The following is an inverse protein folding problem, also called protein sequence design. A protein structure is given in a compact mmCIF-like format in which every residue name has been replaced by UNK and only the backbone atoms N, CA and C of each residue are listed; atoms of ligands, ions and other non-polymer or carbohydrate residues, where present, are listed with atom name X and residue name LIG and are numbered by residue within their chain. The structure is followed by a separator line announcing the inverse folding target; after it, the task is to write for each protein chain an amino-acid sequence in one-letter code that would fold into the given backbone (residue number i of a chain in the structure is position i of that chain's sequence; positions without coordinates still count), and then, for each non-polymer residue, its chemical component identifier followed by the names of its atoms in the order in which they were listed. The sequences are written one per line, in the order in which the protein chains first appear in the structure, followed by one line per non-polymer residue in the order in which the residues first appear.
data_IF_427720947340
#
_entry.id   IF_427720947340
#
_cell.length_a   1.000
_cell.length_b   1.000
_cell.length_c   1.000
_cell.angle_alpha   90.00
_cell.angle_beta   90.00
_cell.angle_gamma   90.00
#
_symmetry.space_group_name_H-M   'P 1'
#
loop_
_entity.id
_entity.type
_entity.pdbx_description
1 polymer ?
#
# COMPACT_ATOMS: atom_id res chain seq x y z
N UNK A 1 -21.16 11.03 -14.09
CA UNK A 1 -19.87 11.78 -14.44
C UNK A 1 -18.96 11.16 -14.86
N UNK A 2 -18.41 11.66 -16.47
CA UNK A 2 -17.24 11.00 -16.95
C UNK A 2 -16.04 12.12 -16.72
N UNK A 3 -15.09 11.29 -16.50
CA UNK A 3 -14.00 11.55 -15.79
C UNK A 3 -13.09 12.27 -17.28
N UNK A 4 -12.92 13.66 -17.28
CA UNK A 4 -12.11 14.31 -18.23
C UNK A 4 -10.55 14.03 -17.71
N UNK A 5 -10.18 14.22 -18.99
CA UNK A 5 -8.27 13.74 -18.47
C UNK A 5 -7.61 12.78 -18.29
N UNK A 6 -8.40 11.51 -18.37
CA UNK A 6 -7.89 10.53 -17.51
C UNK A 6 -6.95 9.66 -18.69
N UNK A 7 -5.80 9.54 -18.30
CA UNK A 7 -5.24 8.57 -19.36
C UNK A 7 -4.89 7.29 -19.09
N UNK A 8 -5.88 7.15 -18.09
CA UNK A 8 -5.88 5.29 -17.17
C UNK A 8 -4.39 5.21 -16.10
N UNK A 9 -4.68 4.68 -15.50
CA UNK A 9 -3.58 3.85 -14.86
C UNK A 9 -2.47 3.26 -15.41
N UNK A 10 -0.91 3.22 -15.29
CA UNK A 10 0.06 2.63 -16.35
C UNK A 10 -0.17 0.88 -15.61
N UNK A 11 -0.10 0.85 -14.20
CA UNK A 11 -0.71 -0.25 -13.79
C UNK A 11 -2.22 -1.34 -14.56
N UNK A 12 -3.05 -0.36 -15.10
CA UNK A 12 -4.47 -0.97 -15.72
C UNK A 12 -3.90 -0.98 -17.60
N UNK A 13 -3.31 -0.36 -17.67
CA UNK A 13 -2.93 -0.51 -19.37
C UNK A 13 -2.39 -2.36 -19.71
N UNK A 14 -1.82 -2.75 -18.61
CA UNK A 14 -1.00 -4.17 -18.89
C UNK A 14 -2.06 -5.16 -18.52
N UNK A 15 -3.27 -4.95 -17.59
CA UNK A 15 -4.00 -6.06 -17.52
C UNK A 15 -4.92 -6.54 -18.83
N UNK A 16 -5.14 -7.72 -18.80
CA UNK A 16 -6.60 -8.19 -19.95
C UNK A 16 -7.12 -7.73 -19.87
N UNK A 17 -8.41 -7.28 -20.99
CA UNK A 17 -9.49 -6.57 -20.69
C UNK A 17 -10.48 -7.38 -19.57
N UNK A 18 -11.02 -6.70 -19.17
CA UNK A 18 -12.34 -7.30 -18.20
C UNK A 18 -13.38 -7.42 -19.53
N UNK A 19 -13.89 -8.59 -18.81
CA UNK A 19 -15.69 -9.37 -19.81
C UNK A 19 -16.58 -8.78 -19.10
N UNK A 20 -16.46 -9.26 -17.99
CA UNK A 20 -17.60 -9.10 -16.64
C UNK A 20 -18.29 -7.71 -15.46
N UNK A 21 -17.91 -6.86 -16.50
CA UNK A 21 -18.37 -5.48 -16.44
C UNK A 21 -20.11 -5.63 -16.38
N UNK A 22 -20.76 -4.89 -14.96
CA UNK A 22 -21.76 -4.72 -14.87
C UNK A 22 -22.40 -3.60 -14.41
N UNK A 23 -23.16 -3.05 -15.10
CA UNK A 23 -23.86 -1.73 -14.64
C UNK A 23 -24.87 -1.87 -13.91
N UNK A 24 -25.16 -1.08 -12.62
CA UNK A 24 -26.23 -0.78 -12.14
C UNK A 24 -27.40 -0.55 -13.22
N UNK A 25 -28.20 -1.20 -13.50
CA UNK A 25 -29.50 -0.24 -14.55
C UNK A 25 -30.47 -0.19 -13.67
N UNK A 26 -31.08 -0.52 -12.35
CA UNK A 26 -31.95 -0.17 -11.35
C UNK A 26 -31.71 -0.18 -9.96
N UNK A 27 -32.68 0.05 -9.42
CA UNK A 27 -32.67 -0.28 -7.32
C UNK A 27 -32.57 -1.63 -7.66
N UNK A 28 -31.01 -1.68 -6.63
CA UNK A 28 -31.16 -3.39 -6.00
C UNK A 28 -31.04 -2.94 -4.18
N UNK A 29 -31.06 -3.76 -3.92
CA UNK A 29 -31.47 -4.14 -1.99
C UNK A 29 -30.03 -5.25 -1.47
N UNK A 30 -29.43 -4.83 -0.71
CA UNK A 30 -28.30 -5.17 0.39
C UNK A 30 -28.20 -4.79 1.35
N UNK A 31 -27.82 -5.74 2.16
CA UNK A 31 -27.41 -5.75 3.61
C UNK A 31 -25.98 -4.83 3.77
N UNK A 32 -25.19 -4.96 2.83
CA UNK A 32 -23.62 -4.22 2.81
C UNK A 32 -23.91 -3.22 1.69
N UNK A 33 -23.75 -2.00 1.33
CA UNK A 33 -23.35 -1.13 -0.15
C UNK A 33 -22.14 -0.60 0.47
N UNK A 34 -20.71 -0.61 -0.69
CA UNK A 34 -20.06 -0.19 -1.06
C UNK A 34 -19.90 0.88 -1.44
N UNK A 35 -19.31 1.85 -1.36
CA UNK A 35 -19.08 3.06 -2.74
C UNK A 35 -17.50 3.35 -2.83
N UNK A 36 -17.37 2.56 -3.83
CA UNK A 36 -15.33 3.15 -4.50
C UNK A 36 -15.01 1.81 -4.23
N UNK A 37 -14.53 1.18 -5.50
CA UNK A 37 -14.07 0.24 -5.82
C UNK A 37 -12.48 0.18 -5.77
N UNK A 38 -11.65 1.28 -5.15
CA UNK A 38 -10.42 1.08 -4.88
C UNK A 38 -9.79 0.01 -3.93
N UNK A 39 -8.59 0.06 -3.02
CA UNK A 39 -7.81 -0.53 -2.23
C UNK A 39 -8.93 -1.08 -0.65
N UNK A 40 -9.55 0.18 -0.75
CA UNK A 40 -10.08 0.18 0.84
C UNK A 40 -11.82 -0.04 0.81
N UNK A 41 -12.29 -0.12 -0.68
CA UNK A 41 -13.61 -0.72 -0.79
C UNK A 41 -13.56 -1.95 -0.88
N UNK A 42 -12.44 -2.81 -1.95
CA UNK A 42 -12.09 -3.90 -2.33
C UNK A 42 -11.77 -4.82 -0.97
N UNK A 43 -10.80 -4.38 -0.05
CA UNK A 43 -10.59 -5.01 0.89
C UNK A 43 -12.40 -5.12 2.05
N UNK A 44 -13.04 -4.36 2.32
CA UNK A 44 -14.00 -4.32 3.11
C UNK A 44 -14.44 -5.43 2.39
N UNK A 45 -14.81 -4.89 1.11
CA UNK A 45 -15.94 -5.76 0.33
C UNK A 45 -15.73 -7.45 0.80
N UNK A 46 -14.12 -7.57 0.61
CA UNK A 46 -13.75 -9.25 0.73
C UNK A 46 -13.96 -9.48 2.63
N UNK A 47 -13.19 -8.60 3.23
CA UNK A 47 -13.90 -9.11 4.68
C UNK A 47 -14.78 -9.14 4.80
N UNK A 48 -15.94 -8.32 4.49
CA UNK A 48 -17.60 -8.57 4.35
C UNK A 48 -18.04 -9.91 4.02
N UNK A 49 -17.43 -10.06 2.85
CA UNK A 49 -17.76 -11.55 2.23
C UNK A 49 -17.50 -13.08 3.12
N UNK A 50 -16.18 -12.84 4.20
CA UNK A 50 -15.88 -13.41 4.57
C UNK A 50 -16.49 -13.61 6.05
N UNK A 51 -16.85 -12.48 6.71
CA UNK A 51 -17.84 -12.52 7.86
C UNK A 51 -18.93 -12.68 7.66
N UNK A 52 -19.98 -13.22 6.58
CA UNK A 52 -20.88 -12.96 6.39
C UNK A 52 -21.78 -13.48 4.92
N UNK A 53 -20.70 -14.78 4.65
CA UNK A 53 -21.15 -14.96 3.42
C UNK A 53 -22.46 -15.58 2.75
N UNK A 54 -23.22 -15.13 3.91
CA UNK A 54 -24.66 -15.59 3.36
C UNK A 54 -25.89 -13.89 3.17
N UNK A 55 -24.89 -13.20 3.30
CA UNK A 55 -25.32 -11.69 3.19
C UNK A 55 -24.77 -11.10 1.71
N UNK A 56 -25.79 -10.70 1.12
CA UNK A 56 -25.68 -10.00 0.27
C UNK A 56 -24.49 -8.38 0.33
N UNK A 57 -23.69 -8.37 -0.84
CA UNK A 57 -22.86 -7.23 -0.19
C UNK A 57 -22.74 -6.54 -2.02
N UNK A 58 -23.01 -5.15 -2.07
CA UNK A 58 -22.93 -4.55 -3.32
C UNK A 58 -22.04 -3.46 -3.15
N UNK A 59 -20.99 -3.61 -4.21
CA UNK A 59 -19.62 -2.83 -4.68
C UNK A 59 -19.54 -1.81 -5.60
N UNK A 60 -20.09 -0.91 -5.82
CA UNK A 60 -20.41 0.22 -7.09
C UNK A 60 -19.13 1.25 -6.90
N UNK A 61 -18.82 1.72 -8.04
CA UNK A 61 -17.77 2.68 -8.25
C UNK A 61 -18.40 3.61 -9.90
N UNK A 62 -17.88 4.38 -9.94
CA UNK A 62 -17.92 5.20 -11.21
C UNK A 62 -17.11 5.13 -12.19
N UNK A 63 -16.17 4.28 -12.14
CA UNK A 63 -15.20 3.89 -13.13
C UNK A 63 -14.92 2.22 -12.72
N UNK A 64 -14.24 2.05 -13.43
CA UNK A 64 -13.88 0.03 -12.98
C UNK A 64 -13.15 -0.08 -12.07
N UNK A 65 -12.99 -1.19 -11.07
CA UNK A 65 -12.54 -1.31 -10.37
C UNK A 65 -11.27 -0.96 -10.47
N UNK A 66 -11.06 0.10 -9.13
CA UNK A 66 -9.18 0.44 -9.21
C UNK A 66 -8.58 1.58 -9.85
N UNK A 67 -9.79 1.74 -10.80
CA UNK A 67 -9.14 2.93 -12.03
C UNK A 67 -8.67 4.26 -11.82
N UNK A 68 -9.30 4.25 -10.20
CA UNK A 68 -8.83 5.43 -9.37
C UNK A 68 -7.81 5.51 -8.98
N UNK A 69 -6.98 6.46 -7.69
CA UNK A 69 -5.72 6.46 -7.49
C UNK A 69 -5.32 5.55 -7.00
N UNK A 70 -5.93 4.40 -6.55
CA UNK A 70 -5.15 2.53 -6.76
C UNK A 70 -4.41 2.10 -7.71
N UNK A 71 -4.50 2.99 -8.84
CA UNK A 71 -4.08 2.35 -9.87
C UNK A 71 -3.03 3.52 -10.38
N UNK A 72 -2.34 4.37 -9.62
CA UNK A 72 -1.85 5.72 -10.12
C UNK A 72 -0.41 6.02 -8.82
N UNK A 73 -0.07 4.88 -8.14
CA UNK A 73 1.17 5.21 -7.41
C UNK A 73 2.16 4.38 -7.59
N UNK A 74 3.18 4.51 -7.04
CA UNK A 74 4.78 3.81 -7.62
C UNK A 74 5.18 2.12 -7.38
N UNK A 75 3.87 1.77 -6.88
CA UNK A 75 4.17 0.62 -6.36
C UNK A 75 4.90 -0.54 -5.28
N UNK A 76 5.79 0.80 -4.49
CA UNK A 76 6.24 0.63 -3.33
C UNK A 76 5.01 0.09 -1.62
N UNK A 77 5.54 -0.89 -1.56
CA UNK A 77 4.70 -1.03 0.01
C UNK A 77 5.98 -0.65 1.29
N UNK A 78 5.63 -0.05 1.68
CA UNK A 78 6.37 0.44 2.95
C UNK A 78 5.57 0.16 4.35
N UNK A 79 6.57 -0.32 5.30
CA UNK A 79 6.22 -0.12 6.78
C UNK A 79 6.34 1.09 7.65
N UNK A 80 7.36 1.80 7.20
CA UNK A 80 7.71 3.03 7.39
C UNK A 80 7.33 4.47 7.31
N UNK A 81 6.60 5.13 8.19
CA UNK A 81 6.67 6.81 7.14
C UNK A 81 7.48 7.89 8.27
N UNK A 82 8.61 7.57 7.97
CA UNK A 82 9.90 8.24 8.39
C UNK A 82 10.27 9.04 7.12
N UNK A 83 9.28 9.44 6.37
CA UNK A 83 9.25 10.54 5.49
C UNK A 83 10.01 12.41 5.32
N UNK A 84 10.25 12.19 7.25
CA UNK A 84 9.53 13.67 7.59
C UNK A 84 11.33 14.05 7.32
N UNK A 85 12.56 13.44 6.50
CA UNK A 85 13.68 13.95 6.36
C UNK A 85 14.82 13.40 7.71
N UNK A 86 14.30 12.60 8.03
CA UNK A 86 15.60 11.93 9.51
C UNK A 86 14.74 12.74 10.38
N UNK A 87 14.00 13.73 10.50
CA UNK A 87 13.96 14.28 12.03
C UNK A 87 13.44 13.74 13.50
N UNK A 88 13.94 14.20 14.25
CA UNK A 88 13.63 13.10 15.65
C UNK A 88 12.09 13.38 16.07
N UNK A 89 11.16 11.99 15.73
CA UNK A 89 10.13 12.40 16.13
C UNK A 89 9.84 12.33 17.67
N UNK A 90 8.96 13.74 17.99
CA UNK A 90 8.80 13.89 19.56
C UNK A 90 7.75 12.53 19.66
N UNK A 91 7.13 12.12 19.46
CA UNK A 91 6.28 10.88 19.52
C UNK A 91 6.30 9.22 19.30
N UNK A 92 7.73 8.63 19.55
CA UNK A 92 8.27 7.40 18.93
C UNK A 92 7.17 6.35 19.78
N UNK A 93 6.31 6.46 20.23
CA UNK A 93 5.64 5.38 20.47
C UNK A 93 4.29 4.88 19.61
N UNK A 94 4.02 6.84 19.23
CA UNK A 94 2.76 6.91 18.22
C UNK A 94 3.18 5.97 17.02
N UNK A 95 4.61 6.29 16.75
CA UNK A 95 5.28 5.61 15.86
C UNK A 95 5.04 4.17 15.65
N UNK A 96 5.88 3.98 16.40
CA UNK A 96 5.81 2.14 16.34
C UNK A 96 4.43 1.90 16.10
N UNK A 97 3.59 2.03 16.70
CA UNK A 97 1.86 1.88 16.55
C UNK A 97 1.69 1.69 15.08
N UNK A 98 2.08 3.19 14.58
CA UNK A 98 1.56 3.08 13.53
C UNK A 98 2.55 2.15 12.37
N UNK A 99 4.06 1.19 12.50
CA UNK A 99 4.29 0.78 11.64
C UNK A 99 4.35 -0.43 12.19
N UNK A 100 3.76 -0.83 13.05
CA UNK A 100 2.57 -2.37 13.76
C UNK A 100 1.00 -2.48 12.19
N UNK A 101 1.15 -1.22 12.42
CA UNK A 101 0.12 -1.28 11.66
C UNK A 101 -0.09 -1.20 10.38
N UNK A 102 1.01 -1.09 9.74
CA UNK A 102 1.63 -0.38 8.36
C UNK A 102 2.15 -2.50 8.00
N UNK A 103 2.67 -3.06 8.88
CA UNK A 103 3.30 -4.18 8.78
C UNK A 103 2.18 -4.86 8.96
N UNK A 104 1.15 -4.81 9.52
CA UNK A 104 0.03 -5.78 9.83
C UNK A 104 -0.58 -5.50 8.05
N UNK A 105 -0.48 -5.07 7.39
CA UNK A 105 -1.10 -3.98 6.36
C UNK A 105 -0.27 -5.11 5.14
N UNK A 106 0.59 -4.93 5.22
CA UNK A 106 1.86 -5.93 4.11
C UNK A 106 1.91 -7.08 3.89
N UNK A 107 1.29 -7.65 5.82
CA UNK A 107 1.20 -9.06 5.63
C UNK A 107 0.11 -9.78 4.98
N UNK A 108 -0.91 -9.08 5.22
CA UNK A 108 -2.42 -9.26 4.77
C UNK A 108 -2.42 -9.38 3.07
N UNK A 109 -1.88 -8.43 2.24
CA UNK A 109 -1.37 -8.04 0.92
C UNK A 109 -0.68 -9.67 0.36
N UNK A 110 0.56 -9.96 1.43
CA UNK A 110 1.46 -11.42 0.91
C UNK A 110 0.76 -12.06 1.28
N UNK A 111 0.13 -12.06 2.08
CA UNK A 111 -1.04 -14.00 2.49
C UNK A 111 -1.91 -13.98 1.11
N UNK A 112 -2.58 -12.50 0.49
CA UNK A 112 -3.39 -12.83 -0.56
C UNK A 112 -3.22 -13.02 -1.99
N UNK A 113 -1.37 -12.85 -2.50
CA UNK A 113 -0.68 -12.38 -3.38
C UNK A 113 -0.18 -14.34 -3.58
N UNK A 114 0.05 -14.77 -2.43
CA UNK A 114 0.50 -15.87 -1.99
C UNK A 114 -0.56 -16.80 -1.96
N UNK A 115 -1.65 -16.54 -1.70
CA UNK A 115 -3.04 -17.25 -1.61
C UNK A 115 -3.91 -17.63 -2.92
N UNK A 116 -3.60 -16.57 -3.81
CA UNK A 116 -4.10 -16.00 -5.28
C UNK A 116 -3.27 -16.33 -6.34
N UNK A 117 -1.63 -16.68 -6.44
CA UNK A 117 -0.86 -16.77 -7.02
C UNK A 117 -0.77 -15.63 -7.54
N UNK A 118 -1.14 -14.52 -7.48
CA UNK A 118 -1.09 -12.96 -8.18
C UNK A 118 0.68 -12.80 -9.04
N UNK A 119 0.64 -12.79 -9.97
CA UNK A 119 1.69 -12.43 -10.36
C UNK A 119 1.72 -10.66 -10.30
N UNK A 120 2.57 -9.92 -9.72
CA UNK A 120 2.89 -9.14 -9.59
C UNK A 120 4.11 -8.02 -9.13
N UNK A 121 5.24 -8.79 -9.43
CA UNK A 121 6.61 -8.86 -9.38
C UNK A 121 7.11 -8.74 -8.01
N UNK A 122 6.02 -8.99 -7.11
CA UNK A 122 6.47 -9.19 -5.69
C UNK A 122 8.15 -8.88 -5.13
N UNK A 123 8.70 -8.24 -5.04
CA UNK A 123 10.00 -8.31 -4.07
C UNK A 123 10.60 -7.62 -2.59
N UNK A 124 11.05 -8.54 -1.72
CA UNK A 124 11.09 -7.52 -0.37
C UNK A 124 12.61 -7.02 -0.32
N UNK A 125 12.98 -6.27 -1.30
CA UNK A 125 13.89 -5.45 -1.09
C UNK A 125 14.48 -4.96 -0.08
N UNK A 126 13.62 -4.07 0.72
CA UNK A 126 13.44 -3.43 1.80
C UNK A 126 13.78 -1.90 1.07
N UNK A 127 14.38 -0.89 2.20
CA UNK A 127 14.15 0.37 1.87
C UNK A 127 15.53 1.04 2.19
N UNK A 128 16.16 1.86 1.31
CA UNK A 128 17.05 2.53 1.53
C UNK A 128 17.15 4.35 2.25
N UNK A 129 17.88 4.46 3.11
CA UNK A 129 18.01 6.21 3.05
C UNK A 129 19.18 6.24 2.64
N UNK A 130 19.86 7.64 1.71
CA UNK A 130 20.75 7.54 1.71
C UNK A 130 20.96 9.37 1.18
N UNK A 131 22.43 9.55 1.90
CA UNK A 131 22.82 11.11 1.54
C UNK A 131 24.51 10.76 0.60
N UNK A 132 24.22 12.06 -0.17
CA UNK A 132 25.94 11.97 -1.12
C UNK A 132 26.48 13.11 0.07
N UNK A 133 25.67 13.85 0.57
CA UNK A 133 26.40 14.94 1.26
C UNK A 133 27.28 14.31 3.05
N UNK A 134 28.43 14.80 2.91
CA UNK A 134 28.96 14.59 4.60
C UNK A 134 28.22 15.13 5.57
N UNK A 135 28.08 16.27 5.11
CA UNK A 135 27.30 16.84 6.30
C UNK A 135 26.03 16.15 7.06
N UNK A 136 25.55 15.21 6.29
CA UNK A 136 24.17 14.64 6.52
C UNK A 136 24.56 13.10 7.67
N UNK A 137 25.63 12.68 7.44
CA UNK A 137 25.93 11.77 8.21
C UNK A 137 25.77 11.42 9.47
N UNK A 138 25.56 12.35 10.21
CA UNK A 138 25.42 12.65 11.52
C UNK A 138 23.93 12.34 11.78
N UNK A 139 23.08 12.68 10.18
CA UNK A 139 21.44 12.46 10.47
C UNK A 139 21.37 10.84 10.03
N UNK A 140 22.43 10.54 9.42
CA UNK A 140 22.02 9.31 9.06
C UNK A 140 22.45 8.27 10.34
N UNK A 141 23.08 8.67 10.98
CA UNK A 141 23.88 8.00 11.98
C UNK A 141 22.75 7.79 13.35
N UNK A 142 21.94 9.19 13.71
CA UNK A 142 20.91 9.79 14.21
C UNK A 142 20.23 8.83 14.02
N UNK A 143 19.70 8.74 12.99
CA UNK A 143 18.25 7.53 12.30
C UNK A 143 18.41 6.56 12.52
N UNK A 144 20.19 5.99 12.47
CA UNK A 144 20.01 4.40 12.68
C UNK A 144 19.73 4.45 14.10
N UNK A 145 19.97 5.15 15.16
CA UNK A 145 20.29 4.93 16.44
C UNK A 145 18.88 5.02 17.12
N UNK A 146 17.79 5.58 16.46
CA UNK A 146 16.24 6.09 16.29
C UNK A 146 15.50 4.62 16.23
N UNK A 147 15.92 3.91 14.78
CA UNK A 147 15.54 2.70 14.59
C UNK A 147 16.06 1.81 15.53
N UNK A 148 17.17 1.70 16.10
CA UNK A 148 17.58 0.87 16.51
C UNK A 148 16.60 0.69 18.30
N UNK A 149 16.44 2.20 18.59
CA UNK A 149 16.14 2.37 19.46
C UNK A 149 13.93 1.90 19.62
N UNK A 150 13.79 1.90 18.16
CA UNK A 150 12.12 1.23 18.16
C UNK A 150 11.81 -0.28 18.07
N UNK A 151 13.24 -1.08 17.80
CA UNK A 151 13.75 -2.04 17.48
C UNK A 151 12.99 -2.83 16.16
N UNK A 152 13.66 -1.76 14.83
CA UNK A 152 13.21 -2.08 14.01
C UNK A 152 15.46 -2.78 13.83
N UNK A 153 15.21 -3.53 12.30
CA UNK A 153 16.43 -4.33 12.21
C UNK A 153 16.89 -3.71 10.71
N UNK A 154 17.99 -3.02 10.58
CA UNK A 154 18.19 -1.79 10.21
C UNK A 154 20.09 -2.26 9.97
N UNK A 155 20.70 -1.69 9.05
CA UNK A 155 22.18 -1.93 8.75
C UNK A 155 22.42 -0.10 8.12
N UNK A 156 23.38 0.15 9.18
CA UNK A 156 23.66 1.49 8.60
C UNK A 156 25.16 0.88 7.20
N UNK A 157 25.43 1.29 6.44
CA UNK A 157 26.25 0.94 5.62
C UNK A 157 27.18 1.87 5.26
N UNK A 158 28.01 1.96 5.43
CA UNK A 158 29.47 2.75 4.59
C UNK A 158 29.44 2.87 3.36
N UNK A 159 30.62 3.74 2.41
CA UNK A 159 30.41 3.88 0.85
C UNK A 159 31.14 3.15 0.31
N UNK A 160 32.14 2.49 1.03
CA UNK A 160 32.94 0.91 0.99
C UNK A 160 31.53 0.00 0.49
N UNK A 161 30.62 -0.52 1.41
CA UNK A 161 29.88 -1.48 1.54
C UNK A 161 29.02 -1.20 -0.13
N UNK A 162 28.90 -0.13 -0.25
CA UNK A 162 27.51 0.73 -1.32
C UNK A 162 28.30 0.10 -2.91
N UNK A 163 29.21 0.29 -2.67
CA UNK A 163 30.26 -0.12 -4.31
C UNK A 163 30.56 -1.56 -4.36
N UNK A 164 30.17 -2.69 -3.61
CA UNK A 164 30.21 -3.91 -3.87
C UNK A 164 28.53 -4.55 -4.52
#
# INVERSE_FOLDING_TARGET
MEVTNDNGGSWIKDLIPRTNIKTLQSNDDSEWLIIGAGYTGLSAARKLGQLYPNQKIILVDSQLAGEGASSRHSGYLVDTTLNDGFTSNKELSNYKKKTDIYKLGIDVVKKFIKEYQVDCDWNECGKYFASSKKEDEKILINFSNTLSKLGFEHNLLSNNELSE
#
